data_IF_268968703394
#
_entry.id   IF_268968703394
#
_cell.length_a   1.000
_cell.length_b   1.000
_cell.length_c   1.000
_cell.angle_alpha   90.00
_cell.angle_beta   90.00
_cell.angle_gamma   90.00
#
_symmetry.space_group_name_H-M   'P 1'
#
loop_
_entity.id
_entity.type
_entity.pdbx_description
1 polymer ?
#
# COMPACT_ATOMS: atom_id res chain seq x y z
N UNK A 1 7.13 -58.13 4.06
CA UNK A 1 5.87 -57.22 3.81
C UNK A 1 6.13 -55.90 4.34
N UNK A 2 6.05 -54.74 3.37
CA UNK A 2 6.56 -53.45 3.39
C UNK A 2 5.26 -52.71 3.52
N UNK A 3 4.78 -52.30 4.36
CA UNK A 3 3.78 -51.30 4.11
C UNK A 3 3.48 -50.53 3.56
N UNK A 4 2.79 -49.95 2.47
CA UNK A 4 2.51 -48.98 1.58
C UNK A 4 1.86 -47.73 2.13
N UNK A 5 2.33 -46.50 1.47
CA UNK A 5 1.10 -45.45 1.33
C UNK A 5 1.67 -44.79 2.58
N UNK A 6 2.38 -43.25 2.37
CA UNK A 6 2.25 -41.69 1.94
C UNK A 6 3.59 -41.66 1.79
N UNK A 7 4.36 -41.24 0.66
CA UNK A 7 5.22 -40.25 0.42
C UNK A 7 5.11 -39.92 -1.42
N UNK A 8 4.83 -38.38 -1.60
CA UNK A 8 5.61 -37.64 -2.26
C UNK A 8 4.53 -37.06 -3.70
N UNK A 9 3.88 -36.21 -3.23
CA UNK A 9 3.57 -35.62 -4.46
C UNK A 9 3.52 -33.87 -4.06
N UNK A 10 4.73 -33.23 -3.75
CA UNK A 10 4.87 -31.62 -3.72
C UNK A 10 6.82 -31.41 -3.53
N UNK A 11 7.56 -31.88 -4.54
CA UNK A 11 8.70 -31.40 -4.64
C UNK A 11 8.83 -30.84 -6.43
N UNK A 12 7.94 -29.52 -6.37
CA UNK A 12 8.54 -28.88 -7.70
C UNK A 12 9.84 -28.09 -6.74
N UNK A 13 10.73 -27.90 -7.24
CA UNK A 13 11.58 -26.78 -6.62
C UNK A 13 10.82 -25.72 -6.83
N UNK A 14 10.49 -25.13 -6.00
CA UNK A 14 10.18 -23.69 -5.50
C UNK A 14 11.79 -23.05 -5.24
N UNK A 15 12.07 -22.24 -6.52
CA UNK A 15 13.14 -21.02 -6.60
C UNK A 15 12.69 -20.74 -5.00
N UNK A 16 13.95 -20.80 -3.79
CA UNK A 16 13.51 -19.72 -2.67
C UNK A 16 12.71 -18.64 -2.70
N UNK A 17 11.26 -18.87 -2.70
CA UNK A 17 10.21 -17.29 -2.98
C UNK A 17 11.24 -16.12 -2.13
N UNK A 18 12.10 -16.13 -1.21
CA UNK A 18 12.45 -14.86 -0.72
C UNK A 18 13.38 -14.01 -1.02
N UNK A 19 13.86 -14.21 -2.27
CA UNK A 19 14.64 -13.40 -2.96
C UNK A 19 13.81 -12.74 -3.88
N UNK A 20 12.60 -12.83 -3.89
CA UNK A 20 11.53 -12.31 -5.32
C UNK A 20 10.50 -11.67 -4.42
N UNK A 21 9.94 -10.51 -5.55
CA UNK A 21 9.14 -9.83 -5.36
C UNK A 21 7.81 -10.58 -6.23
N UNK A 22 7.08 -11.35 -5.55
CA UNK A 22 5.77 -11.94 -6.65
C UNK A 22 4.78 -11.50 -6.53
N UNK A 23 3.38 -11.49 -7.28
CA UNK A 23 2.55 -11.44 -7.48
C UNK A 23 1.46 -12.48 -6.23
N UNK A 24 0.48 -12.20 -5.50
CA UNK A 24 -0.39 -13.57 -5.28
C UNK A 24 -0.80 -14.43 -5.98
N UNK A 25 -0.24 -14.85 -6.29
CA UNK A 25 -0.63 -16.05 -7.77
C UNK A 25 -1.70 -16.99 -6.79
N UNK A 26 -3.06 -17.16 -7.32
CA UNK A 26 -4.24 -18.18 -7.08
C UNK A 26 -3.88 -19.78 -7.80
N UNK A 27 -2.85 -20.23 -7.11
CA UNK A 27 -2.24 -21.62 -7.35
C UNK A 27 -3.20 -22.55 -7.22
N UNK A 28 -4.39 -22.73 -6.89
CA UNK A 28 -5.40 -23.77 -6.74
C UNK A 28 -5.85 -23.60 -8.22
N UNK A 29 -6.58 -22.60 -8.24
CA UNK A 29 -7.30 -21.84 -9.40
C UNK A 29 -6.25 -22.20 -10.94
N UNK A 30 -4.85 -21.74 -10.72
CA UNK A 30 -4.30 -21.87 -11.80
C UNK A 30 -3.94 -23.69 -12.12
N UNK A 31 -4.06 -24.31 -11.29
CA UNK A 31 -3.82 -25.73 -11.35
C UNK A 31 -4.92 -26.09 -11.72
N UNK A 32 -6.54 -26.02 -11.27
CA UNK A 32 -7.55 -26.05 -11.50
C UNK A 32 -7.87 -26.13 -13.38
N UNK A 33 -7.26 -24.76 -13.59
CA UNK A 33 -7.57 -24.54 -15.33
C UNK A 33 -6.46 -25.51 -16.06
N UNK A 34 -5.33 -26.35 -15.75
CA UNK A 34 -4.99 -26.87 -15.82
C UNK A 34 -3.48 -25.75 -16.84
N UNK A 35 -2.96 -26.59 -17.94
CA UNK A 35 -1.61 -26.17 -18.97
C UNK A 35 -1.96 -26.42 -20.05
N UNK A 36 -1.09 -26.18 -20.97
CA UNK A 36 -1.50 -26.95 -22.68
C UNK A 36 -0.78 -28.39 -22.96
N UNK A 37 0.16 -28.92 -21.75
CA UNK A 37 0.57 -29.71 -22.01
C UNK A 37 -0.23 -31.21 -21.59
N UNK A 38 -0.73 -30.06 -20.80
CA UNK A 38 -2.32 -31.53 -20.64
C UNK A 38 -3.66 -31.65 -21.35
N UNK A 39 -3.98 -30.69 -22.15
CA UNK A 39 -4.63 -30.69 -23.59
C UNK A 39 -4.46 -31.47 -24.38
N UNK A 40 -3.12 -31.77 -24.44
CA UNK A 40 -2.79 -32.04 -25.95
C UNK A 40 -2.98 -31.09 -27.53
N UNK A 41 -3.25 -29.93 -26.99
CA UNK A 41 -3.18 -29.02 -28.25
C UNK A 41 -2.21 -28.12 -28.52
N UNK A 42 -1.58 -27.99 -29.32
CA UNK A 42 -0.26 -27.46 -29.72
C UNK A 42 0.28 -25.73 -29.64
N UNK A 43 -1.23 -24.93 -29.93
CA UNK A 43 -1.05 -23.69 -29.84
C UNK A 43 -2.02 -22.51 -28.67
N UNK A 44 -2.50 -23.74 -27.93
CA UNK A 44 -3.28 -23.32 -26.52
C UNK A 44 -2.74 -21.94 -25.56
N UNK A 45 -1.01 -21.92 -25.71
CA UNK A 45 -0.32 -21.19 -24.81
C UNK A 45 -0.82 -19.44 -24.60
N UNK A 46 -1.62 -19.25 -25.58
CA UNK A 46 -2.31 -17.77 -25.50
C UNK A 46 -3.25 -17.95 -24.68
N UNK A 47 -3.91 -18.42 -24.85
CA UNK A 47 -5.23 -18.67 -24.38
C UNK A 47 -5.21 -19.16 -22.40
N UNK A 48 -4.15 -20.33 -22.76
CA UNK A 48 -3.89 -20.38 -21.35
C UNK A 48 -3.43 -19.29 -20.48
N UNK A 49 -2.26 -18.50 -21.23
CA UNK A 49 -1.30 -16.89 -20.54
C UNK A 49 -2.63 -16.12 -20.30
N UNK A 50 -3.46 -16.06 -20.74
CA UNK A 50 -4.57 -14.54 -20.97
C UNK A 50 -5.62 -15.56 -19.75
N UNK A 51 -5.85 -17.08 -19.36
CA UNK A 51 -6.69 -16.79 -18.47
C UNK A 51 -5.66 -17.27 -17.18
N UNK A 52 -4.87 -17.55 -17.21
CA UNK A 52 -3.37 -17.35 -15.78
C UNK A 52 -3.94 -16.13 -15.33
N UNK A 53 -3.62 -15.03 -16.10
CA UNK A 53 -3.48 -13.33 -15.79
C UNK A 53 -4.93 -13.24 -15.07
N UNK A 54 -5.47 -13.68 -16.07
CA UNK A 54 -7.17 -12.94 -15.55
C UNK A 54 -7.41 -13.91 -14.01
N UNK A 55 -7.13 -14.93 -14.12
CA UNK A 55 -7.42 -15.97 -12.71
C UNK A 55 -6.49 -15.17 -11.66
N UNK A 56 -5.03 -14.34 -11.75
CA UNK A 56 -4.16 -13.53 -10.81
C UNK A 56 -5.15 -11.62 -10.93
N UNK A 57 -5.80 -11.74 -11.63
CA UNK A 57 -6.26 -10.19 -11.84
C UNK A 57 -7.32 -9.94 -10.41
N UNK A 58 -8.28 -11.12 -10.54
CA UNK A 58 -9.57 -11.23 -9.87
C UNK A 58 -9.82 -11.97 -9.01
N UNK A 59 -8.55 -13.64 -8.59
CA UNK A 59 -9.02 -14.47 -8.02
C UNK A 59 -9.96 -15.22 -8.29
N UNK A 60 -10.56 -15.34 -9.48
CA UNK A 60 -11.50 -16.42 -10.05
C UNK A 60 -11.40 -17.39 -10.64
N UNK A 61 -11.97 -18.51 -10.54
CA UNK A 61 -11.66 -20.03 -11.49
C UNK A 61 -11.93 -19.10 -13.01
N UNK A 62 -11.33 -20.13 -13.83
CA UNK A 62 -11.65 -19.55 -15.22
C UNK A 62 -11.49 -21.00 -16.53
N UNK A 63 -11.65 -21.23 -17.28
CA UNK A 63 -11.61 -22.09 -18.33
C UNK A 63 -11.14 -21.45 -19.71
N UNK A 64 -9.69 -22.01 -19.55
CA UNK A 64 -8.53 -21.52 -20.91
C UNK A 64 -9.54 -21.54 -22.15
N UNK A 65 -10.46 -22.49 -22.37
CA UNK A 65 -11.26 -22.48 -23.67
C UNK A 65 -11.99 -21.28 -24.20
N UNK A 66 -12.22 -20.41 -23.41
CA UNK A 66 -12.86 -18.82 -23.64
C UNK A 66 -12.32 -18.43 -24.40
N UNK A 67 -10.53 -18.52 -24.00
CA UNK A 67 -9.58 -18.10 -25.09
C UNK A 67 -9.28 -18.15 -25.99
N UNK A 68 -9.64 -19.21 -26.53
CA UNK A 68 -9.01 -20.74 -27.41
C UNK A 68 -8.90 -20.03 -28.89
N UNK A 69 -10.18 -19.68 -29.36
CA UNK A 69 -10.50 -19.23 -30.69
C UNK A 69 -11.87 -18.56 -30.87
N UNK A 70 -11.17 -17.31 -31.53
CA UNK A 70 -13.09 -16.61 -31.55
C UNK A 70 -14.48 -17.33 -32.67
N UNK A 71 -14.35 -19.27 -32.42
CA UNK A 71 -15.00 -19.98 -33.09
C UNK A 71 -15.94 -20.24 -32.69
N UNK A 72 -16.74 -19.53 -31.35
CA UNK A 72 -17.64 -20.31 -30.55
C UNK A 72 -19.30 -18.94 -30.92
N UNK A 73 -18.75 -18.36 -32.40
CA UNK A 73 -19.98 -17.32 -32.43
C UNK A 73 -20.25 -16.44 -31.69
N UNK A 74 -19.19 -16.47 -30.12
CA UNK A 74 -18.74 -14.88 -29.30
C UNK A 74 -17.48 -14.49 -29.93
N UNK A 75 -17.59 -12.85 -30.31
CA UNK A 75 -16.83 -12.22 -30.43
C UNK A 75 -15.36 -12.56 -29.49
N UNK A 76 -14.17 -13.03 -30.89
CA UNK A 76 -13.22 -12.98 -30.50
C UNK A 76 -12.60 -13.06 -28.89
N UNK A 77 -12.14 -13.45 -27.73
CA UNK A 77 -11.85 -13.20 -26.86
C UNK A 77 -10.03 -12.81 -27.05
N UNK A 78 -10.02 -11.91 -27.31
CA UNK A 78 -8.45 -10.90 -27.39
C UNK A 78 -8.15 -10.99 -26.26
N UNK A 79 -7.07 -9.54 -26.15
CA UNK A 79 -6.25 -8.89 -24.52
C UNK A 79 -7.64 -8.61 -24.16
N UNK A 80 -8.62 -7.81 -24.93
CA UNK A 80 -9.45 -6.93 -24.32
C UNK A 80 -9.99 -7.71 -23.73
N UNK A 81 -10.78 -9.52 -23.93
CA UNK A 81 -11.90 -9.81 -22.84
C UNK A 81 -10.75 -10.24 -21.94
N UNK A 82 -10.27 -10.76 -21.74
CA UNK A 82 -9.00 -11.05 -20.76
C UNK A 82 -8.53 -9.71 -19.46
N UNK A 83 -8.76 -8.56 -19.77
CA UNK A 83 -8.65 -7.77 -19.41
C UNK A 83 -7.26 -6.51 -19.41
N UNK A 84 -6.74 -7.01 -20.80
CA UNK A 84 -5.07 -6.49 -21.18
C UNK A 84 -5.39 -5.57 -22.26
N UNK A 85 -4.35 -4.62 -22.82
CA UNK A 85 -4.51 -3.69 -23.97
C UNK A 85 -4.08 -4.35 -24.95
N UNK A 86 -4.54 -3.48 -26.13
CA UNK A 86 -3.22 -4.52 -27.47
C UNK A 86 -1.83 -4.67 -26.82
N UNK A 87 -1.39 -5.48 -27.85
CA UNK A 87 -0.06 -5.77 -28.15
C UNK A 87 1.11 -4.68 -27.91
N UNK A 88 1.88 -4.32 -27.15
CA UNK A 88 2.74 -3.14 -27.56
C UNK A 88 4.20 -3.77 -27.92
N UNK A 89 4.82 -2.96 -29.03
CA UNK A 89 5.92 -3.43 -29.33
C UNK A 89 7.29 -2.43 -29.17
N UNK A 90 8.34 -3.12 -28.97
CA UNK A 90 9.33 -2.22 -28.27
C UNK A 90 11.04 -3.22 -29.03
N UNK A 91 11.62 -2.21 -29.46
CA UNK A 91 13.37 -2.96 -29.53
C UNK A 91 14.04 -2.81 -28.73
N UNK A 92 13.79 -2.47 -27.26
CA UNK A 92 14.38 -2.51 -26.24
C UNK A 92 14.14 -3.19 -25.55
N UNK A 93 14.90 -4.77 -25.12
CA UNK A 93 14.40 -5.75 -23.93
C UNK A 93 14.46 -4.99 -23.17
N UNK A 94 15.66 -3.94 -22.33
CA UNK A 94 15.47 -3.23 -21.33
C UNK A 94 14.02 -2.68 -20.64
N UNK A 95 13.35 -2.00 -21.71
CA UNK A 95 11.75 -1.81 -21.62
C UNK A 95 11.43 -2.19 -21.09
N UNK A 96 11.00 -3.69 -21.61
CA UNK A 96 10.03 -4.65 -21.33
C UNK A 96 10.40 -5.59 -19.46
N UNK A 97 11.62 -5.53 -19.57
CA UNK A 97 11.68 -5.44 -17.77
C UNK A 97 11.23 -4.62 -17.08
N UNK A 98 11.40 -3.52 -17.45
CA UNK A 98 10.98 -2.02 -16.82
C UNK A 98 9.60 -2.27 -16.67
N UNK A 99 8.68 -2.39 -18.13
CA UNK A 99 7.23 -2.48 -17.73
C UNK A 99 7.11 -4.41 -17.03
N UNK A 100 7.56 -5.06 -16.77
CA UNK A 100 7.03 -6.11 -16.01
C UNK A 100 7.48 -5.63 -14.42
N UNK A 101 8.75 -4.75 -13.94
CA UNK A 101 8.90 -4.46 -12.73
C UNK A 101 7.84 -3.57 -12.22
N UNK A 102 7.52 -2.57 -12.81
CA UNK A 102 6.45 -1.42 -12.68
C UNK A 102 5.10 -1.98 -12.51
N UNK A 103 4.59 -2.63 -13.54
CA UNK A 103 3.49 -3.56 -13.39
C UNK A 103 3.01 -4.45 -12.11
N UNK A 104 4.22 -5.16 -12.36
CA UNK A 104 4.06 -6.21 -10.77
C UNK A 104 4.09 -5.37 -9.21
N UNK A 105 4.62 -3.76 -9.36
CA UNK A 105 4.19 -3.38 -8.33
C UNK A 105 3.23 -2.53 -8.41
N UNK A 106 2.28 -2.54 -9.62
CA UNK A 106 0.42 -2.49 -9.36
C UNK A 106 0.05 -3.49 -9.24
N UNK A 107 0.13 -4.63 -9.14
CA UNK A 107 -0.28 -5.95 -8.45
C UNK A 107 -1.25 -6.30 -10.19
N UNK A 108 0.18 -6.16 -11.54
CA UNK A 108 -0.35 -6.56 -12.11
C UNK A 108 0.26 -7.92 -12.95
N UNK A 109 0.01 -8.51 -13.67
CA UNK A 109 0.66 -9.83 -14.18
C UNK A 109 1.22 -9.13 -15.99
N UNK A 110 1.89 -9.69 -16.49
CA UNK A 110 2.23 -8.96 -17.76
C UNK A 110 2.46 -9.80 -18.79
N UNK A 111 1.81 -10.22 -19.92
CA UNK A 111 2.39 -11.27 -20.94
C UNK A 111 3.01 -11.05 -21.97
N UNK A 112 3.99 -11.77 -21.72
CA UNK A 112 5.38 -11.43 -22.57
C UNK A 112 5.18 -12.40 -23.97
N UNK A 113 5.97 -12.44 -25.06
CA UNK A 113 6.20 -13.23 -25.85
C UNK A 113 7.53 -13.47 -25.83
N UNK A 114 7.34 -15.20 -26.09
CA UNK A 114 8.73 -15.77 -25.70
C UNK A 114 9.03 -16.71 -27.01
N UNK A 115 10.64 -16.99 -26.63
CA UNK A 115 10.76 -18.37 -27.71
C UNK A 115 10.00 -19.90 -27.29
N UNK A 116 9.15 -20.20 -28.62
CA UNK A 116 8.44 -21.65 -28.50
C UNK A 116 9.17 -22.13 -29.35
N UNK A 117 8.99 -24.06 -29.64
CA UNK A 117 9.84 -24.86 -30.01
C UNK A 117 9.86 -24.39 -31.24
N UNK A 118 8.41 -24.09 -32.12
CA UNK A 118 8.11 -23.87 -33.78
C UNK A 118 8.01 -22.72 -33.71
N UNK A 119 7.22 -21.94 -32.86
CA UNK A 119 6.76 -20.22 -32.80
C UNK A 119 7.20 -19.76 -31.91
N UNK A 120 5.97 -18.38 -31.68
CA UNK A 120 6.26 -17.63 -30.82
C UNK A 120 5.30 -18.28 -29.53
N UNK A 121 5.85 -18.55 -28.06
CA UNK A 121 5.09 -19.23 -26.95
C UNK A 121 5.00 -17.69 -26.38
N UNK A 122 3.99 -18.00 -25.23
CA UNK A 122 3.19 -16.56 -24.61
C UNK A 122 3.10 -16.93 -23.07
N UNK A 123 3.95 -16.28 -22.59
CA UNK A 123 4.38 -16.65 -20.94
C UNK A 123 3.73 -15.00 -19.86
N UNK A 124 3.70 -15.37 -18.63
CA UNK A 124 3.04 -14.54 -17.75
C UNK A 124 4.29 -14.10 -16.74
N UNK A 125 4.13 -13.10 -17.20
CA UNK A 125 5.41 -12.57 -15.74
C UNK A 125 4.71 -12.15 -14.54
N UNK A 126 5.13 -12.86 -13.65
CA UNK A 126 4.46 -12.74 -11.91
C UNK A 126 5.39 -11.95 -10.97
N UNK A 127 6.56 -11.63 -11.02
CA UNK A 127 7.52 -11.37 -10.29
C UNK A 127 8.73 -11.04 -10.78
N UNK A 128 9.89 -10.32 -9.93
CA UNK A 128 11.38 -10.33 -10.23
C UNK A 128 11.96 -10.06 -8.88
N UNK A 129 13.12 -10.14 -8.88
CA UNK A 129 14.12 -10.67 -7.88
C UNK A 129 14.11 -9.22 -7.24
N UNK A 130 14.20 -9.06 -5.82
CA UNK A 130 14.16 -8.05 -4.75
C UNK A 130 15.16 -6.73 -4.65
N UNK A 131 16.33 -7.19 -5.00
CA UNK A 131 17.50 -6.45 -4.80
C UNK A 131 18.03 -5.99 -6.28
N UNK A 132 17.52 -5.97 -7.29
CA UNK A 132 17.67 -5.33 -8.51
C UNK A 132 17.39 -4.03 -8.26
N UNK A 133 18.35 -3.47 -9.20
CA UNK A 133 18.16 -1.79 -9.44
C UNK A 133 17.21 -2.08 -10.74
N UNK A 134 15.96 -1.46 -10.82
CA UNK A 134 15.22 -1.84 -11.95
C UNK A 134 15.62 -0.94 -13.29
N UNK A 135 16.57 -0.28 -13.42
CA UNK A 135 17.23 0.19 -14.28
C UNK A 135 18.33 -1.10 -15.07
N UNK A 136 18.34 -1.61 -14.06
CA UNK A 136 19.63 -3.02 -14.39
C UNK A 136 18.85 -4.52 -14.44
N UNK A 137 18.06 -4.46 -14.37
CA UNK A 137 17.18 -5.71 -14.42
C UNK A 137 17.59 -6.69 -15.61
N UNK A 138 17.55 -7.83 -15.52
CA UNK A 138 18.20 -8.72 -16.95
C UNK A 138 16.83 -10.06 -16.62
N UNK A 139 16.79 -10.95 -17.85
CA UNK A 139 16.06 -12.00 -17.86
C UNK A 139 16.14 -12.90 -16.48
N UNK A 140 17.44 -13.27 -16.24
CA UNK A 140 17.40 -13.85 -14.75
C UNK A 140 16.66 -13.71 -13.47
N UNK A 141 16.16 -11.81 -13.59
CA UNK A 141 15.99 -11.48 -12.54
C UNK A 141 14.38 -11.67 -12.19
N UNK A 142 13.75 -12.05 -13.49
CA UNK A 142 12.28 -12.23 -13.45
C UNK A 142 12.04 -13.52 -13.34
N UNK A 143 11.02 -13.35 -13.05
CA UNK A 143 9.62 -14.69 -12.42
C UNK A 143 8.52 -14.43 -13.77
N UNK A 144 8.49 -16.41 -14.00
CA UNK A 144 7.39 -16.58 -15.01
C UNK A 144 6.56 -17.68 -14.94
N UNK A 145 5.21 -17.32 -14.53
CA UNK A 145 4.47 -18.43 -14.94
C UNK A 145 4.34 -18.81 -16.37
N UNK A 146 4.69 -20.32 -16.92
CA UNK A 146 5.04 -20.68 -18.54
C UNK A 146 3.37 -21.42 -18.47
N UNK A 147 2.72 -21.50 -19.46
CA UNK A 147 1.91 -21.98 -20.02
C UNK A 147 1.98 -23.42 -20.18
N UNK A 148 3.33 -23.47 -20.81
CA UNK A 148 3.46 -25.11 -21.40
C UNK A 148 2.84 -26.04 -20.44
N UNK A 149 3.73 -25.85 -19.21
CA UNK A 149 3.62 -26.97 -18.16
C UNK A 149 2.88 -26.67 -16.84
N UNK A 150 2.45 -24.95 -16.80
CA UNK A 150 1.66 -24.49 -15.99
C UNK A 150 2.61 -24.16 -14.87
N UNK A 151 3.95 -23.98 -14.86
CA UNK A 151 5.02 -24.18 -13.41
C UNK A 151 5.53 -22.99 -13.57
N UNK A 152 5.69 -22.40 -12.24
CA UNK A 152 7.02 -21.22 -12.22
C UNK A 152 8.67 -21.01 -12.68
N UNK A 153 9.04 -20.61 -13.28
CA UNK A 153 10.45 -20.67 -13.97
C UNK A 153 10.74 -19.16 -13.98
N UNK A 154 12.23 -19.21 -13.60
CA UNK A 154 13.36 -17.87 -14.44
C UNK A 154 12.62 -17.68 -15.68
N UNK A 155 12.66 -16.50 -16.70
CA UNK A 155 12.69 -15.89 -17.55
C UNK A 155 13.53 -16.67 -18.78
N UNK A 156 14.95 -16.73 -18.24
CA UNK A 156 16.16 -17.06 -18.88
C UNK A 156 15.73 -18.47 -19.05
N UNK A 157 14.76 -19.65 -18.40
CA UNK A 157 14.31 -20.57 -19.33
C UNK A 157 13.70 -20.82 -20.62
N UNK A 158 12.94 -19.58 -20.69
CA UNK A 158 11.98 -19.40 -21.86
C UNK A 158 12.47 -18.09 -22.00
N UNK A 159 13.48 -17.69 -22.89
CA UNK A 159 13.86 -16.27 -22.86
C UNK A 159 13.02 -15.66 -24.21
N UNK A 160 12.93 -14.50 -24.27
CA UNK A 160 12.38 -13.70 -25.01
C UNK A 160 12.23 -13.73 -26.41
N UNK A 161 11.46 -14.02 -27.21
CA UNK A 161 11.99 -13.64 -28.78
C UNK A 161 11.38 -12.80 -29.41
N UNK A 162 12.08 -11.29 -30.45
CA UNK A 162 11.70 -10.85 -31.52
C UNK A 162 10.74 -11.40 -32.60
N UNK A 163 10.41 -10.43 -32.82
CA UNK A 163 9.62 -10.53 -34.31
C UNK A 163 11.09 -10.33 -35.71
N UNK A 164 10.33 -10.67 -36.81
CA UNK A 164 11.47 -10.77 -37.81
C UNK A 164 12.17 -8.88 -38.17
N UNK A 165 11.25 -7.95 -37.38
CA UNK A 165 11.56 -6.92 -37.96
C UNK A 165 12.84 -6.43 -35.99
N UNK A 166 13.07 -7.58 -35.21
CA UNK A 166 14.08 -7.07 -33.96
C UNK A 166 12.69 -6.81 -32.76
N UNK A 167 11.47 -7.01 -32.78
CA UNK A 167 10.66 -6.33 -31.92
C UNK A 167 10.27 -7.44 -30.81
N UNK A 168 10.44 -6.95 -29.60
CA UNK A 168 9.34 -7.53 -28.23
C UNK A 168 8.05 -7.32 -28.34
N UNK A 169 7.72 -8.48 -27.66
CA UNK A 169 6.30 -7.61 -27.92
C UNK A 169 5.57 -8.14 -26.17
N UNK A 170 4.87 -7.59 -25.85
CA UNK A 170 4.14 -7.72 -25.02
C UNK A 170 2.85 -6.85 -24.32
N UNK A 171 2.01 -7.20 -23.22
CA UNK A 171 0.56 -6.68 -22.76
C UNK A 171 0.41 -6.62 -21.55
N UNK A 172 0.06 -5.24 -21.47
CA UNK A 172 -0.27 -5.52 -19.92
C UNK A 172 -1.81 -4.79 -19.54
N UNK A 173 -2.07 -5.35 -18.39
CA UNK A 173 -3.99 -5.29 -17.49
C UNK A 173 -4.11 -4.17 -18.05
N UNK A 174 -4.94 -3.93 -18.02
CA UNK A 174 -5.99 -2.52 -18.22
C UNK A 174 -6.30 -1.98 -16.48
N UNK A 175 -6.62 -3.26 -15.93
CA UNK A 175 -6.64 -2.22 -14.42
C UNK A 175 -5.85 -3.23 -13.26
N UNK A 176 -6.05 -3.13 -12.03
CA UNK A 176 -5.60 -3.59 -11.14
C UNK A 176 -6.10 -4.77 -10.88
N UNK A 177 -5.20 -6.00 -10.14
CA UNK A 177 -5.38 -7.30 -9.83
C UNK A 177 -5.96 -7.81 -8.60
N UNK A 178 -5.74 -9.00 -8.39
CA UNK A 178 -6.17 -9.53 -7.02
C UNK A 178 -5.40 -9.52 -5.53
N UNK A 179 -4.12 -9.34 -5.97
CA UNK A 179 -3.11 -8.95 -5.46
C UNK A 179 -2.39 -7.38 -4.95
N UNK A 180 -1.91 -7.22 -3.77
CA UNK A 180 -1.19 -6.73 -3.22
C UNK A 180 0.49 -7.15 -3.12
N UNK A 181 1.15 -6.90 -3.92
CA UNK A 181 2.49 -6.93 -3.89
C UNK A 181 3.30 -6.71 -2.66
N UNK A 182 3.81 -7.96 -1.86
CA UNK A 182 5.12 -6.82 -1.00
C UNK A 182 6.91 -7.49 -1.44
N UNK A 183 7.67 -7.06 -1.96
CA UNK A 183 8.81 -7.38 -1.28
C UNK A 183 9.00 -7.34 0.16
N UNK A 184 9.48 -8.15 1.26
CA UNK A 184 10.13 -8.08 2.17
C UNK A 184 11.32 -7.19 2.10
N UNK A 185 11.68 -6.00 0.86
CA UNK A 185 12.58 -5.77 1.02
C UNK A 185 12.68 -4.12 0.82
N UNK A 186 11.42 -3.41 1.33
CA UNK A 186 12.11 -2.52 2.46
C UNK A 186 13.19 -3.61 3.09
N UNK A 187 14.30 -3.80 3.88
CA UNK A 187 14.33 -4.26 4.70
C UNK A 187 14.32 -2.63 5.95
N UNK A 188 12.76 -3.05 6.32
CA UNK A 188 12.59 -2.48 7.11
C UNK A 188 13.35 -3.40 8.50
N UNK A 189 13.91 -1.54 8.92
CA UNK A 189 14.67 -2.13 9.90
C UNK A 189 14.25 -2.40 10.97
N UNK A 190 14.23 -3.42 11.72
CA UNK A 190 14.06 -3.65 12.60
C UNK A 190 15.25 -3.72 13.83
N UNK A 191 14.40 -2.86 14.63
CA UNK A 191 14.52 -2.10 15.33
C UNK A 191 14.34 -3.35 17.27
N UNK A 192 15.13 -3.09 18.07
CA UNK A 192 14.81 -3.73 19.62
C UNK A 192 14.33 -2.46 20.41
N UNK A 193 13.26 -2.85 20.96
CA UNK A 193 12.87 -1.32 21.81
C UNK A 193 13.08 -2.80 23.13
N UNK A 194 13.41 -1.95 23.72
CA UNK A 194 13.91 -2.68 25.36
C UNK A 194 13.22 -1.60 26.45
N UNK A 195 12.83 -2.21 27.57
CA UNK A 195 11.94 -1.55 28.09
C UNK A 195 12.93 -1.66 29.10
N UNK A 196 13.58 -0.49 30.14
CA UNK A 196 13.93 -0.70 31.22
C UNK A 196 13.03 -0.12 32.55
N UNK A 197 12.22 -1.17 33.03
CA UNK A 197 11.27 -0.78 34.38
C UNK A 197 11.74 0.09 35.44
N UNK A 198 13.38 0.38 35.55
CA UNK A 198 13.49 1.41 36.34
C UNK A 198 13.03 1.00 38.17
N UNK A 199 13.38 0.08 38.38
CA UNK A 199 13.18 -0.63 39.72
C UNK A 199 11.77 -1.22 39.70
N UNK A 200 10.91 -0.98 38.80
CA UNK A 200 9.71 -2.02 38.59
C UNK A 200 9.91 -3.20 37.97
N UNK A 201 8.83 -4.11 37.91
CA UNK A 201 8.83 -5.07 36.75
C UNK A 201 7.82 -5.09 35.27
N UNK A 202 8.05 -5.17 34.28
CA UNK A 202 7.25 -5.13 33.03
C UNK A 202 7.55 -6.42 32.43
N UNK A 203 7.03 -6.86 31.27
CA UNK A 203 6.52 -8.05 30.35
C UNK A 203 5.84 -7.74 29.43
N UNK A 204 6.31 -7.56 28.06
CA UNK A 204 7.69 -8.32 27.76
C UNK A 204 8.98 -7.49 28.44
N UNK A 205 10.27 -7.95 28.29
CA UNK A 205 11.08 -6.67 28.65
C UNK A 205 11.50 -5.69 27.48
N UNK A 206 11.61 -6.55 25.85
CA UNK A 206 11.61 -5.72 24.73
C UNK A 206 10.76 -6.37 23.71
N UNK A 207 10.43 -5.52 22.33
CA UNK A 207 9.67 -5.90 21.34
C UNK A 207 10.44 -5.70 20.47
N UNK A 208 10.16 -6.36 19.16
CA UNK A 208 10.43 -6.04 18.10
C UNK A 208 9.75 -5.20 17.56
N UNK A 209 10.67 -3.85 16.46
CA UNK A 209 9.88 -2.71 15.88
C UNK A 209 10.12 -2.76 14.68
N UNK A 210 9.44 -2.57 13.51
CA UNK A 210 9.73 -2.61 12.26
C UNK A 210 9.57 -1.48 11.61
N UNK A 211 10.23 -0.80 11.13
CA UNK A 211 9.85 0.48 10.43
C UNK A 211 8.39 0.54 9.44
N UNK A 212 8.02 1.82 9.59
CA UNK A 212 6.47 1.71 9.17
C UNK A 212 5.15 0.65 9.58
N UNK A 213 5.79 0.29 10.56
CA UNK A 213 4.49 -0.65 11.43
C UNK A 213 4.45 0.76 12.17
N UNK A 214 2.91 0.53 13.18
CA UNK A 214 2.19 1.33 13.78
C UNK A 214 2.95 0.43 14.89
N UNK A 215 3.39 1.60 15.97
CA UNK A 215 4.32 0.91 17.05
C UNK A 215 2.13 0.59 18.13
N UNK A 216 2.56 -0.64 18.34
CA UNK A 216 1.10 -1.02 19.56
C UNK A 216 1.51 -0.78 20.66
N UNK A 217 0.28 -0.79 21.68
CA UNK A 217 0.53 -0.47 22.87
C UNK A 217 1.72 -0.78 23.31
N UNK A 218 2.68 -0.16 23.94
CA UNK A 218 3.82 -0.49 24.63
C UNK A 218 3.28 -1.14 26.22
N UNK A 219 4.29 -1.88 26.30
CA UNK A 219 3.71 -2.36 27.97
C UNK A 219 3.91 -2.05 28.95
N UNK A 220 2.74 -1.50 30.40
CA UNK A 220 2.27 -1.27 31.07
C UNK A 220 3.16 -2.20 32.01
N UNK A 221 4.13 -1.11 32.68
CA UNK A 221 5.33 -1.52 33.77
C UNK A 221 4.21 -1.49 35.10
N UNK A 222 4.85 -2.12 36.10
CA UNK A 222 4.51 -2.08 37.92
C UNK A 222 5.33 -1.92 38.70
N UNK A 223 5.46 -1.05 39.78
CA UNK A 223 6.33 -0.57 40.84
C UNK A 223 5.78 -0.53 41.69
N UNK A 224 5.94 -1.07 42.96
CA UNK A 224 4.78 -1.25 44.18
C UNK A 224 5.48 0.50 44.46
N UNK A 225 4.15 1.54 44.84
CA UNK A 225 4.18 2.29 45.63
C UNK A 225 4.37 3.48 44.70
N UNK A 226 4.14 3.52 43.36
CA UNK A 226 4.51 4.41 42.37
C UNK A 226 3.93 4.26 41.00
N UNK A 227 3.41 5.42 40.55
CA UNK A 227 2.53 5.64 39.47
C UNK A 227 3.37 5.57 38.02
N UNK A 228 3.17 4.49 37.17
CA UNK A 228 3.75 4.81 35.85
C UNK A 228 3.44 5.76 34.99
N UNK A 229 4.21 6.75 34.72
CA UNK A 229 3.70 8.18 34.03
C UNK A 229 4.02 7.75 32.63
N UNK A 230 4.62 7.00 32.24
CA UNK A 230 4.82 6.74 30.32
C UNK A 230 6.57 6.61 30.40
N UNK A 231 6.68 6.33 28.97
CA UNK A 231 8.43 5.62 28.74
C UNK A 231 9.51 7.26 27.87
N UNK A 232 10.31 7.06 28.60
CA UNK A 232 11.47 8.22 27.91
C UNK A 232 12.26 7.68 27.17
N UNK A 233 12.45 8.64 26.00
CA UNK A 233 14.06 8.27 25.26
C UNK A 233 14.89 8.83 26.04
N UNK A 234 15.87 8.46 26.53
CA UNK A 234 17.50 8.97 27.17
C UNK A 234 17.03 9.76 28.77
N UNK A 235 18.02 9.78 29.07
CA UNK A 235 17.47 11.04 30.84
C UNK A 235 18.27 12.23 30.32
N UNK A 236 17.16 13.06 29.46
CA UNK A 236 17.17 14.06 29.23
C UNK A 236 16.08 14.63 28.80
N UNK A 237 15.64 15.49 27.72
CA UNK A 237 14.17 16.49 27.17
C UNK A 237 13.81 15.89 26.10
N UNK A 238 13.47 14.41 26.16
CA UNK A 238 13.11 13.44 25.42
C UNK A 238 11.44 13.55 25.06
N UNK A 239 11.18 13.24 24.11
CA UNK A 239 9.72 12.63 23.86
C UNK A 239 8.87 11.70 24.93
N UNK A 240 7.63 11.90 25.45
CA UNK A 240 7.12 10.94 26.21
C UNK A 240 6.42 9.80 25.52
N UNK A 241 6.30 9.12 25.67
CA UNK A 241 5.32 7.79 25.40
C UNK A 241 4.29 7.25 26.12
N UNK A 242 3.12 7.62 25.78
CA UNK A 242 1.83 6.76 26.79
C UNK A 242 2.03 5.52 26.35
N UNK A 243 1.37 4.75 27.06
CA UNK A 243 0.95 3.49 26.92
C UNK A 243 -0.62 3.39 26.04
N UNK A 244 -1.18 4.31 25.78
CA UNK A 244 -2.47 4.31 25.46
C UNK A 244 -2.15 5.16 23.63
N UNK A 245 -0.92 5.65 23.40
CA UNK A 245 -0.93 6.46 21.98
C UNK A 245 -0.58 5.18 21.40
N UNK A 246 -0.63 5.13 20.38
CA UNK A 246 0.15 4.47 19.04
C UNK A 246 1.53 4.87 19.09
N UNK A 247 2.62 5.02 19.12
CA UNK A 247 3.34 5.28 19.17
C UNK A 247 3.99 5.82 18.08
N UNK A 248 3.46 6.69 17.32
CA UNK A 248 4.21 7.88 16.28
C UNK A 248 4.88 8.11 16.39
N UNK A 249 6.14 7.49 16.87
CA UNK A 249 7.59 7.63 16.88
C UNK A 249 8.37 6.41 15.73
N UNK A 250 8.57 6.81 15.14
CA UNK A 250 9.58 6.16 13.90
C UNK A 250 10.70 5.80 14.44
N UNK A 251 11.22 4.75 14.72
CA UNK A 251 12.48 4.77 15.87
C UNK A 251 13.38 4.11 14.61
N UNK A 252 14.75 4.54 14.23
CA UNK A 252 15.43 4.11 13.13
C UNK A 252 16.76 4.28 14.01
N UNK A 253 16.59 3.11 15.43
CA UNK A 253 18.03 2.36 15.60
C UNK A 253 16.87 1.67 16.82
N UNK A 254 17.98 0.55 17.48
CA UNK A 254 17.96 -0.23 18.29
C UNK A 254 17.42 0.99 19.81
N UNK A 255 16.64 0.89 20.63
CA UNK A 255 15.97 2.17 21.51
C UNK A 255 16.30 1.59 22.97
N UNK A 256 16.83 2.24 23.72
CA UNK A 256 15.98 1.72 25.61
C UNK A 256 15.18 2.83 25.79
N UNK A 257 13.88 2.37 25.87
CA UNK A 257 12.90 3.06 26.96
C UNK A 257 12.86 3.11 28.28
N UNK A 258 12.93 3.86 28.90
CA UNK A 258 13.09 4.39 30.49
C UNK A 258 11.81 4.50 30.99
N UNK A 259 11.32 3.75 32.25
CA UNK A 259 10.18 4.12 32.65
C UNK A 259 10.10 5.43 33.55
N UNK A 260 9.52 6.34 33.23
CA UNK A 260 8.86 7.45 34.29
C UNK A 260 7.75 7.09 35.20
N UNK A 261 8.23 7.44 36.57
CA UNK A 261 7.50 7.05 37.40
C UNK A 261 7.49 8.38 38.38
N UNK A 262 5.76 8.34 38.45
CA UNK A 262 5.77 9.25 40.11
C UNK A 262 5.72 8.12 41.46
N UNK A 263 5.74 8.70 42.75
CA UNK A 263 5.78 8.01 43.91
C UNK A 263 3.76 8.31 44.11
N UNK A 264 3.52 7.04 44.22
CA UNK A 264 2.09 7.39 44.60
C UNK A 264 2.42 7.51 46.01
N UNK A 265 1.93 8.91 46.33
CA UNK A 265 1.77 9.39 48.04
C UNK A 265 1.28 8.34 48.61
N UNK A 266 2.00 7.26 49.99
CA UNK A 266 1.23 6.80 50.70
C UNK A 266 0.24 7.63 51.40
N UNK A 267 -0.82 7.19 51.39
CA UNK A 267 -2.17 7.88 52.02
C UNK A 267 -2.10 7.22 53.51
N UNK A 268 -1.01 7.51 54.31
CA UNK A 268 -0.87 7.03 55.80
C UNK A 268 -2.60 7.23 56.27
N UNK A 269 -3.45 6.30 56.41
CA UNK A 269 -4.86 6.40 57.19
C UNK A 269 -3.92 6.32 58.74
N UNK A 270 -4.30 6.77 59.60
CA UNK A 270 -3.90 7.10 61.36
C UNK A 270 -4.41 5.77 61.57
N UNK A 271 -3.80 4.77 61.39
CA UNK A 271 -4.53 4.02 62.74
C UNK A 271 -3.89 4.73 63.95
N UNK A 272 -5.32 4.44 65.04
CA UNK A 272 -4.70 5.68 66.19
C UNK A 272 -3.97 4.37 66.91
N UNK A 273 -2.78 4.75 67.77
CA UNK A 273 -2.28 4.58 69.00
C UNK A 273 -1.96 3.06 69.52
N UNK A 274 -0.66 2.88 70.13
CA UNK A 274 0.70 3.19 70.85
C UNK A 274 1.65 2.56 70.35
N UNK A 275 2.76 3.78 71.22
CA UNK A 275 4.29 3.47 71.61
C UNK A 275 5.23 3.63 70.58
N UNK A 276 5.96 5.20 70.78
CA UNK A 276 7.01 5.99 71.02
C UNK A 276 8.51 5.45 69.70
N UNK A 277 8.80 6.45 68.66
CA UNK A 277 10.15 6.92 68.64
C UNK A 277 9.85 7.89 68.19
N UNK A 278 11.37 8.36 67.96
CA UNK A 278 11.56 9.99 67.99
C UNK A 278 11.49 10.42 66.18
N UNK A 279 10.76 11.26 66.10
CA UNK A 279 10.77 11.63 64.55
C UNK A 279 11.82 12.78 64.53
N UNK A 280 12.32 12.95 63.16
CA UNK A 280 13.17 14.29 62.72
C UNK A 280 12.19 14.96 61.48
N UNK A 281 11.92 15.96 61.73
CA UNK A 281 11.39 17.04 60.89
C UNK A 281 11.70 17.00 59.64
N UNK A 282 10.27 16.42 58.59
CA UNK A 282 10.79 16.92 57.18
C UNK A 282 10.38 17.95 56.96
N UNK A 283 11.18 18.68 55.99
CA UNK A 283 11.26 20.46 55.41
C UNK A 283 9.69 20.35 55.21
N UNK A 284 8.80 21.58 55.16
CA UNK A 284 7.54 21.85 54.90
C UNK A 284 7.69 21.76 53.35
N UNK A 285 7.01 21.00 52.07
CA UNK A 285 6.53 21.42 51.10
C UNK A 285 6.53 22.71 50.67
N UNK A 286 6.87 22.98 49.27
CA UNK A 286 6.98 24.13 48.50
C UNK A 286 5.31 24.16 48.13
N UNK A 287 5.33 25.57 48.37
CA UNK A 287 4.10 25.95 48.11
C UNK A 287 3.84 26.22 46.87
N UNK A 288 3.08 26.01 45.83
CA UNK A 288 2.80 26.84 44.36
C UNK A 288 1.20 27.71 44.32
N UNK A 289 1.81 28.63 43.38
CA UNK A 289 0.49 29.65 43.06
C UNK A 289 -0.25 28.47 42.02
N UNK A 290 -1.74 28.76 42.15
CA UNK A 290 -2.59 28.15 41.10
C UNK A 290 -2.04 27.97 39.79
N UNK A 291 -2.22 27.24 38.50
CA UNK A 291 -2.22 26.46 37.07
C UNK A 291 -2.63 27.82 36.71
N UNK A 292 -1.88 28.38 35.69
CA UNK A 292 -2.44 29.10 35.10
C UNK A 292 -3.09 28.62 33.67
N UNK A 293 -3.50 29.26 33.23
CA UNK A 293 -4.38 28.90 32.07
C UNK A 293 -3.64 28.05 30.88
N UNK A 294 -3.88 26.94 30.39
CA UNK A 294 -3.51 26.93 28.75
C UNK A 294 -3.59 27.85 27.93
N UNK A 295 -2.26 27.49 27.52
CA UNK A 295 -1.57 28.69 26.12
C UNK A 295 -0.90 28.37 25.07
N UNK A 296 -0.61 28.61 24.22
CA UNK A 296 -0.06 28.26 23.01
C UNK A 296 1.64 28.65 22.87
N UNK A 297 1.88 29.53 23.92
CA UNK A 297 2.98 30.29 24.37
C UNK A 297 3.73 29.62 24.76
N UNK A 298 5.10 29.14 24.06
CA UNK A 298 5.77 28.17 24.85
C UNK A 298 6.28 28.51 26.38
N UNK A 299 6.66 27.53 27.48
CA UNK A 299 7.08 27.92 29.12
C UNK A 299 7.77 26.93 29.35
N UNK A 300 8.98 27.35 29.79
CA UNK A 300 9.73 25.56 29.84
C UNK A 300 10.09 26.07 31.46
N UNK A 301 10.15 25.26 32.25
CA UNK A 301 10.49 24.84 33.41
C UNK A 301 11.99 25.14 34.00
N UNK A 302 11.52 25.30 35.59
CA UNK A 302 12.76 25.79 35.95
C UNK A 302 12.50 25.05 37.92
N UNK A 303 13.73 25.62 38.39
CA UNK A 303 13.43 25.29 39.87
C UNK A 303 12.40 25.75 40.91
N UNK A 304 11.71 27.00 40.11
CA UNK A 304 10.77 27.43 40.83
C UNK A 304 9.40 27.72 40.19
N UNK A 305 9.25 27.36 38.91
CA UNK A 305 8.65 27.33 37.82
C UNK A 305 8.08 25.84 37.26
N UNK A 306 6.90 25.15 37.42
CA UNK A 306 6.47 23.62 36.87
C UNK A 306 5.74 24.02 36.04
N UNK A 307 5.84 23.59 34.69
CA UNK A 307 5.05 23.15 33.38
C UNK A 307 4.52 21.77 33.16
N UNK A 308 3.17 22.36 32.46
CA UNK A 308 2.54 21.00 31.75
C UNK A 308 2.28 21.06 30.29
N UNK A 309 2.27 20.15 29.42
CA UNK A 309 2.15 20.40 28.61
C UNK A 309 0.83 19.27 28.08
N UNK A 310 -0.14 19.37 26.70
CA UNK A 310 -0.95 18.79 26.40
C UNK A 310 -0.93 19.06 24.99
N UNK A 311 -0.92 18.55 23.75
CA UNK A 311 -1.31 18.08 22.41
C UNK A 311 -2.86 18.22 22.32
N UNK A 312 -3.59 18.86 21.72
CA UNK A 312 -5.00 19.21 21.39
C UNK A 312 -5.02 19.17 19.95
N UNK A 313 -6.05 18.15 19.34
CA UNK A 313 -6.67 18.49 18.24
C UNK A 313 -7.21 19.56 17.77
N UNK A 314 -6.94 20.68 16.96
CA UNK A 314 -7.41 21.79 17.08
C UNK A 314 -8.56 21.58 15.52
N UNK A 315 -8.02 20.46 14.74
CA UNK A 315 -9.13 20.26 13.28
C UNK A 315 -9.32 18.80 13.17
N UNK A 316 -10.02 18.36 12.54
CA UNK A 316 -10.45 17.43 12.10
C UNK A 316 -9.12 17.09 10.52
N UNK A 317 -9.35 15.40 10.54
CA UNK A 317 -8.82 15.31 8.81
C UNK A 317 -10.46 15.11 8.19
N UNK A 318 -10.45 15.67 7.17
CA UNK A 318 -11.12 15.45 6.06
C UNK A 318 -10.91 15.47 4.43
N UNK A 319 -11.69 15.27 3.78
CA UNK A 319 -11.08 15.21 2.51
C UNK A 319 -11.60 16.16 1.46
N UNK A 320 -10.63 16.58 0.47
CA UNK A 320 -10.94 17.56 -0.94
C UNK A 320 -11.15 16.47 -1.97
N UNK A 321 -11.53 17.68 -2.68
CA UNK A 321 -12.06 16.64 -4.11
C UNK A 321 -11.32 18.19 -4.96
N UNK A 322 -10.85 17.70 -6.30
CA UNK A 322 -10.73 18.65 -7.44
C UNK A 322 -11.57 17.86 -8.61
N UNK A 323 -11.78 18.42 -9.76
CA UNK A 323 -12.50 17.57 -10.84
C UNK A 323 -11.99 18.43 -12.32
N UNK A 324 -11.78 17.68 -12.90
CA UNK A 324 -10.98 18.59 -14.70
C UNK A 324 -11.95 17.79 -15.79
N UNK A 325 -11.65 18.53 -16.94
CA UNK A 325 -12.01 18.35 -17.86
C UNK A 325 -10.92 18.96 -19.51
N UNK A 326 -11.27 18.74 -20.05
CA UNK A 326 -10.22 19.35 -21.66
C UNK A 326 -11.05 20.24 -21.58
N UNK A 327 -10.64 21.62 -22.62
CA UNK A 327 -11.10 22.31 -23.17
C UNK A 327 -10.55 23.04 -24.55
N UNK A 328 -11.14 23.53 -25.52
CA UNK A 328 -10.56 24.18 -26.80
C UNK A 328 -12.15 24.60 -27.65
N UNK A 329 -11.59 25.83 -28.32
CA UNK A 329 -12.59 26.95 -28.96
C UNK A 329 -13.87 27.14 -28.45
N UNK A 330 -14.18 27.07 -27.02
CA UNK A 330 -15.24 27.03 -26.67
C UNK A 330 -16.16 25.79 -26.36
N UNK A 331 -15.86 24.77 -26.64
CA UNK A 331 -15.77 23.43 -26.21
C UNK A 331 -15.25 22.52 -25.03
N UNK A 332 -15.86 21.63 -24.27
CA UNK A 332 -15.16 20.75 -23.31
C UNK A 332 -15.83 19.26 -23.69
N UNK A 333 -14.49 18.56 -22.91
CA UNK A 333 -15.09 16.98 -23.57
C UNK A 333 -13.83 16.16 -22.18
N UNK A 334 -13.93 14.76 -22.11
CA UNK A 334 -13.15 14.09 -20.90
C UNK A 334 -11.97 13.98 -21.66
N UNK A 335 -11.60 14.00 -23.34
CA UNK A 335 -11.12 13.80 -23.89
C UNK A 335 -10.42 15.06 -24.82
N UNK A 336 -8.95 15.00 -24.85
CA UNK A 336 -8.11 16.43 -25.60
C UNK A 336 -8.36 15.37 -27.03
N UNK A 337 -7.97 14.24 -27.48
CA UNK A 337 -7.49 13.88 -28.59
C UNK A 337 -9.35 13.96 -29.51
N UNK A 338 -9.94 14.14 -28.84
CA UNK A 338 -11.30 14.37 -29.51
C UNK A 338 -11.81 15.68 -30.06
N UNK A 339 -11.26 16.67 -29.15
CA UNK A 339 -11.34 18.03 -29.45
C UNK A 339 -10.25 19.05 -30.25
N UNK A 340 -9.25 17.87 -30.77
CA UNK A 340 -8.36 18.08 -31.50
C UNK A 340 -8.57 17.61 -32.51
N UNK A 341 -8.75 16.48 -32.49
CA UNK A 341 -9.26 15.40 -33.53
C UNK A 341 -10.76 16.12 -35.13
N UNK A 342 -11.36 16.77 -34.06
CA UNK A 342 -12.61 17.17 -34.54
C UNK A 342 -12.41 18.87 -35.14
N UNK A 343 -11.09 18.87 -34.81
CA UNK A 343 -10.62 20.42 -35.09
C UNK A 343 -11.31 21.71 -34.38
N UNK A 344 -11.69 21.85 -33.04
CA UNK A 344 -11.62 22.24 -32.56
C UNK A 344 -10.57 23.06 -31.91
N UNK A 345 -9.23 22.87 -32.16
CA UNK A 345 -7.91 23.27 -31.90
C UNK A 345 -7.29 23.02 -30.57
N UNK A 346 -5.86 22.79 -30.21
CA UNK A 346 -5.03 22.11 -29.65
C UNK A 346 -5.69 22.37 -27.59
N UNK A 347 -6.05 20.93 -27.18
CA UNK A 347 -6.79 21.14 -26.22
C UNK A 347 -6.09 21.43 -24.61
N UNK A 348 -6.51 22.18 -24.34
CA UNK A 348 -6.21 22.33 -22.58
C UNK A 348 -6.83 21.29 -21.51
N UNK A 349 -6.10 21.40 -20.46
CA UNK A 349 -6.39 20.62 -19.30
C UNK A 349 -7.08 21.73 -18.31
N UNK A 350 -8.25 21.67 -18.05
CA UNK A 350 -8.86 22.55 -17.41
C UNK A 350 -9.30 22.08 -15.63
N UNK A 351 -8.65 22.51 -14.87
CA UNK A 351 -9.14 21.65 -13.92
C UNK A 351 -9.15 22.77 -12.81
N UNK A 352 -10.43 21.81 -11.29
CA UNK A 352 -10.53 22.97 -10.49
C UNK A 352 -9.55 23.02 -9.03
N UNK A 353 -9.52 23.92 -8.42
CA UNK A 353 -9.00 24.48 -7.23
C UNK A 353 -9.73 23.23 -6.46
N UNK A 354 -8.76 22.76 -5.46
CA UNK A 354 -9.42 21.65 -4.36
C UNK A 354 -10.35 22.39 -3.45
N UNK A 355 -11.47 21.46 -3.13
CA UNK A 355 -12.38 21.57 -2.38
C UNK A 355 -12.84 20.80 -1.27
N UNK A 356 -12.97 21.10 -0.15
CA UNK A 356 -13.92 20.03 0.43
C UNK A 356 -15.18 20.04 0.23
N UNK A 357 -15.71 20.32 -0.70
CA UNK A 357 -17.08 20.82 -0.96
C UNK A 357 -17.30 19.74 -2.35
N UNK A 358 -18.02 18.30 -2.54
CA UNK A 358 -17.81 17.53 -3.48
C UNK A 358 -19.19 18.07 -4.22
N UNK A 359 -18.40 17.87 -5.98
CA UNK A 359 -19.69 18.09 -6.33
C UNK A 359 -21.07 17.09 -6.84
N UNK A 360 -21.81 17.37 -7.06
CA UNK A 360 -23.31 16.38 -7.62
C UNK A 360 -22.74 15.83 -8.49
N UNK A 361 -23.29 14.48 -9.05
CA UNK A 361 -23.36 14.06 -10.19
C UNK A 361 -24.20 14.02 -11.09
N UNK A 362 -24.64 14.56 -12.09
CA UNK A 362 -25.79 15.38 -13.13
C UNK A 362 -26.60 13.69 -12.80
N UNK A 363 -25.95 12.41 -12.54
CA UNK A 363 -26.41 11.25 -12.65
C UNK A 363 -27.30 10.86 -14.11
N UNK A 364 -26.38 11.55 -14.81
CA UNK A 364 -26.17 11.03 -16.57
C UNK A 364 -24.97 10.92 -17.55
N UNK A 365 -24.80 9.90 -17.55
CA UNK A 365 -23.68 8.83 -18.28
C UNK A 365 -23.64 9.94 -19.87
N UNK A 366 -22.09 10.18 -19.61
CA UNK A 366 -21.76 11.18 -20.55
C UNK A 366 -20.75 10.02 -21.60
N UNK A 367 -21.17 10.18 -22.39
CA UNK A 367 -20.06 9.32 -23.74
C UNK A 367 -19.67 10.20 -24.95
N UNK A 368 -18.60 9.98 -24.91
CA UNK A 368 -18.01 11.01 -26.37
C UNK A 368 -18.55 10.70 -27.54
N UNK A 369 -18.95 11.36 -28.46
CA UNK A 369 -19.72 10.82 -29.82
C UNK A 369 -18.91 10.66 -30.67
N UNK A 370 -17.97 10.93 -30.85
CA UNK A 370 -16.42 10.26 -31.38
C UNK A 370 -16.02 9.21 -31.20
N UNK A 371 -15.77 8.80 -29.89
CA UNK A 371 -14.94 7.43 -29.55
C UNK A 371 -15.71 6.69 -28.91
N UNK A 372 -16.95 6.63 -28.92
CA UNK A 372 -18.02 5.63 -28.44
C UNK A 372 -17.30 5.37 -27.06
N UNK A 373 -17.12 6.28 -25.91
CA UNK A 373 -16.14 6.15 -25.28
C UNK A 373 -14.82 4.71 -25.12
N UNK A 374 -14.22 4.59 -26.37
CA UNK A 374 -13.84 3.38 -26.68
C UNK A 374 -11.87 4.38 -25.90
N UNK A 375 -11.45 4.64 -25.33
CA UNK A 375 -10.14 4.87 -24.72
C UNK A 375 -9.35 3.65 -23.60
N UNK A 376 -8.29 3.63 -24.49
CA UNK A 376 -7.66 2.33 -23.70
C UNK A 376 -7.33 2.95 -22.45
N UNK A 377 -7.46 2.15 -21.14
CA UNK A 377 -7.33 2.52 -20.26
C UNK A 377 -7.67 3.11 -18.99
N UNK A 378 -8.79 3.89 -19.42
CA UNK A 378 -9.69 4.37 -18.63
C UNK A 378 -11.35 4.22 -18.84
N UNK A 379 -11.69 3.09 -19.91
CA UNK A 379 -12.87 2.73 -19.82
C UNK A 379 -13.94 2.76 -18.71
N UNK A 380 -14.56 3.61 -18.47
CA UNK A 380 -16.20 2.80 -17.26
C UNK A 380 -16.69 2.32 -18.42
N UNK A 381 -17.80 1.28 -18.04
CA UNK A 381 -18.31 0.45 -18.81
C UNK A 381 -19.66 0.71 -17.78
N UNK A 382 -21.06 1.06 -18.75
CA UNK A 382 -22.40 0.83 -17.88
C UNK A 382 -22.99 -0.58 -17.32
N UNK A 383 -23.67 -0.77 -16.91
CA UNK A 383 -24.53 -2.02 -16.72
C UNK A 383 -24.70 -3.06 -18.31
N UNK A 384 -24.51 -1.86 -19.06
CA UNK A 384 -25.48 -2.55 -20.92
C UNK A 384 -24.20 -2.54 -21.08
N UNK A 385 -22.92 -2.01 -20.71
CA UNK A 385 -21.84 -2.62 -21.42
C UNK A 385 -21.38 -1.21 -22.57
N UNK A 386 -21.78 0.35 -22.36
CA UNK A 386 -21.40 0.93 -23.16
C UNK A 386 -20.60 1.67 -22.35
N UNK A 387 -19.57 2.52 -23.09
CA UNK A 387 -18.41 2.97 -22.74
C UNK A 387 -18.97 4.47 -21.80
N UNK A 388 -18.94 4.89 -20.22
CA UNK A 388 -19.18 6.23 -20.59
C UNK A 388 -18.61 7.11 -18.94
N UNK A 389 -18.91 7.92 -18.79
CA UNK A 389 -18.36 8.68 -17.99
C UNK A 389 -18.98 9.37 -16.65
N UNK A 390 -18.69 9.32 -15.21
CA UNK A 390 -19.63 10.19 -14.44
C UNK A 390 -19.64 11.44 -14.88
N UNK A 391 -20.36 12.33 -14.94
CA UNK A 391 -20.73 13.92 -15.26
C UNK A 391 -20.67 14.67 -13.82
N UNK A 392 -19.91 15.17 -13.62
CA UNK A 392 -20.36 16.34 -12.43
C UNK A 392 -20.47 17.63 -12.43
N UNK A 393 -21.42 18.07 -11.93
CA UNK A 393 -21.58 19.58 -11.94
C UNK A 393 -21.27 20.68 -11.17
N UNK A 394 -20.71 21.52 -11.21
CA UNK A 394 -20.42 22.58 -10.61
C UNK A 394 -21.34 23.58 -10.43
N UNK A 395 -21.28 24.11 -9.15
CA UNK A 395 -22.51 25.09 -8.28
C UNK A 395 -23.00 25.96 -9.73
N UNK A 396 -22.09 26.26 -10.35
CA UNK A 396 -22.75 27.21 -11.84
C UNK A 396 -22.89 26.85 -13.12
N UNK A 397 -23.17 25.26 -12.79
CA UNK A 397 -23.71 23.77 -13.70
C UNK A 397 -22.56 23.70 -14.60
N UNK A 398 -21.49 24.26 -14.62
CA UNK A 398 -20.44 23.53 -15.43
C UNK A 398 -20.04 22.23 -15.50
N UNK A 399 -19.54 21.59 -16.37
CA UNK A 399 -19.45 19.82 -16.70
C UNK A 399 -18.13 19.78 -16.38
N UNK A 400 -17.71 18.66 -15.59
CA UNK A 400 -16.70 18.31 -15.15
C UNK A 400 -16.19 16.41 -15.69
N UNK A 401 -15.81 15.88 -16.05
CA UNK A 401 -15.71 14.52 -16.16
C UNK A 401 -14.59 13.66 -15.54
N UNK A 402 -13.77 13.81 -14.79
CA UNK A 402 -12.85 13.13 -13.61
C UNK A 402 -13.05 13.96 -12.38
N UNK A 403 -12.98 13.17 -11.26
CA UNK A 403 -12.48 13.08 -10.05
C UNK A 403 -11.81 12.83 -9.37
N UNK A 404 -11.28 13.83 -8.43
CA UNK A 404 -9.53 13.72 -7.70
C UNK A 404 -10.00 13.94 -6.15
N UNK A 405 -9.24 12.85 -5.25
CA UNK A 405 -9.52 13.08 -4.24
C UNK A 405 -8.02 12.98 -3.12
N UNK A 406 -8.18 13.52 -2.30
CA UNK A 406 -6.93 13.80 -1.07
C UNK A 406 -7.36 13.69 0.38
N UNK A 407 -6.56 13.49 0.92
CA UNK A 407 -6.78 13.46 2.35
C UNK A 407 -6.07 14.50 2.83
N UNK A 408 -6.99 15.51 3.73
CA UNK A 408 -5.98 16.37 4.70
C UNK A 408 -5.96 15.96 5.97
N UNK A 409 -4.50 15.90 6.31
CA UNK A 409 -4.83 15.47 7.83
C UNK A 409 -5.48 16.52 8.87
N UNK A 410 -5.57 15.88 10.34
CA UNK A 410 -5.88 16.37 11.52
C UNK A 410 -5.00 17.12 11.88
N UNK A 411 -5.03 18.65 12.78
CA UNK A 411 -3.63 19.47 13.01
C UNK A 411 -4.16 19.32 14.58
N UNK A 412 -2.64 19.52 15.25
CA UNK A 412 -2.65 19.45 16.48
C UNK A 412 -2.02 20.55 16.87
N UNK A 413 -2.28 20.72 18.46
CA UNK A 413 -1.23 21.95 18.43
C UNK A 413 -0.74 21.48 19.83
N UNK A 414 0.37 22.10 20.57
CA UNK A 414 1.08 21.82 21.56
C UNK A 414 0.19 23.09 22.39
N UNK A 415 -0.41 23.01 23.89
CA UNK A 415 -0.51 23.99 24.88
C UNK A 415 -0.16 23.89 26.17
N UNK A 416 0.74 24.57 26.60
CA UNK A 416 1.55 24.83 28.30
C UNK A 416 0.34 25.63 28.90
N UNK A 417 0.94 25.23 30.63
CA UNK A 417 0.71 25.72 31.81
C UNK A 417 1.57 25.86 32.42
N UNK A 418 1.44 26.89 33.39
CA UNK A 418 2.84 27.22 34.39
C UNK A 418 1.80 27.39 36.08
N UNK A 419 3.08 27.07 36.73
CA UNK A 419 2.51 27.77 38.16
C UNK A 419 4.24 28.02 38.70
N UNK A 420 3.95 29.06 39.50
CA UNK A 420 5.02 29.38 40.18
C UNK A 420 5.07 29.32 41.82
N UNK A 421 6.66 28.65 42.19
CA UNK A 421 6.73 28.57 44.05
C UNK A 421 6.81 29.66 44.48
N UNK A 422 5.73 30.03 45.36
CA UNK A 422 5.36 30.92 46.18
C UNK A 422 6.95 30.87 47.56
N UNK A 423 7.52 31.62 47.76
CA UNK A 423 8.87 32.23 48.96
C UNK A 423 8.40 32.00 49.97
#
# INVERSE_FOLDING_TARGET
MCSILLTSMATAFAVEQSDYVTLSVPWNYISQCGSQVSTGYKQACQAFAFTYSRIILDNTPYAWTRYRDGSSGQRACGPFVAGYNSCVNTTSQQTILRVVYDNINMGRPVMLRAKGSTSFHYIVAIGYRASCDPNRLSQSDILILDPWDGRQKSLTAVPLKTTAQGQYGYWTARSGGAAVIRPETEQVAEYTITFDARGGSVSPTSITWREGDTCGKLPTPTRPGYEFLGWKLYEGSGLLILPTDNCGADFTEDTNLFALWREIPTEVQPVEDQTQQPETIAPAEPIYEPWSGWSTTPVSASATRQVETRTVKVSEAYTQYRYGRYVANGHDCWCSLYLEGLGYGRASLDVTGWSSTKYGTSGRDWSCGYCRGSHAGYDHFSSDGRPWWKEYKSPSGQSYYWEESRTVPAVYETQYRYRDRIN
#
